data_IF_462994884882
#
_entry.id   IF_462994884882
#
_cell.length_a   1.000
_cell.length_b   1.000
_cell.length_c   1.000
_cell.angle_alpha   90.00
_cell.angle_beta   90.00
_cell.angle_gamma   90.00
#
_symmetry.space_group_name_H-M   'P 1'
#
loop_
_entity.id
_entity.type
_entity.pdbx_description
1 polymer ?
#
# COMPACT_ATOMS: atom_id res chain seq x y z
N UNK A 1 8.35 -30.76 -11.66
CA UNK A 1 7.72 -29.03 -10.83
C UNK A 1 8.39 -27.79 -11.51
N UNK A 2 7.30 -27.00 -12.40
CA UNK A 2 7.57 -25.94 -12.91
C UNK A 2 7.95 -24.73 -12.03
N UNK A 3 9.12 -24.17 -12.15
CA UNK A 3 9.29 -22.61 -11.43
C UNK A 3 8.61 -21.42 -11.30
N UNK A 4 7.88 -21.41 -9.82
CA UNK A 4 6.97 -19.99 -10.07
C UNK A 4 7.13 -18.67 -9.93
N UNK A 5 7.13 -18.00 -11.02
CA UNK A 5 7.51 -17.30 -11.75
C UNK A 5 6.41 -15.83 -10.77
N UNK A 6 6.86 -14.57 -10.56
CA UNK A 6 5.93 -13.23 -9.21
C UNK A 6 4.68 -13.04 -10.96
N UNK A 7 3.80 -12.66 -10.64
CA UNK A 7 2.83 -12.84 -11.57
C UNK A 7 2.88 -10.99 -12.21
N UNK A 8 3.53 -10.42 -11.45
CA UNK A 8 3.67 -8.68 -11.25
C UNK A 8 4.37 -8.74 -12.70
N UNK A 9 5.73 -9.85 -12.73
CA UNK A 9 6.75 -9.38 -13.82
C UNK A 9 6.41 -9.89 -14.87
N UNK A 10 4.91 -10.40 -15.44
CA UNK A 10 4.23 -11.01 -16.87
C UNK A 10 3.68 -9.64 -16.75
N UNK A 11 3.19 -9.15 -16.24
CA UNK A 11 2.13 -7.60 -16.23
C UNK A 11 2.61 -6.24 -16.32
N UNK A 12 3.89 -6.12 -15.61
CA UNK A 12 4.40 -4.99 -15.61
C UNK A 12 4.90 -4.77 -17.62
N UNK A 13 4.29 -3.25 -17.96
CA UNK A 13 4.77 -3.17 -19.52
C UNK A 13 3.30 -3.22 -20.06
N UNK A 14 2.50 -4.05 -19.87
CA UNK A 14 1.29 -4.31 -20.46
C UNK A 14 -0.01 -4.02 -19.72
N UNK A 15 -0.11 -3.95 -18.44
CA UNK A 15 -1.32 -3.41 -17.66
C UNK A 15 -1.15 -2.73 -16.38
N UNK A 16 0.45 -3.50 -15.90
CA UNK A 16 0.89 -2.65 -14.72
C UNK A 16 1.91 -1.86 -15.03
N UNK A 17 2.19 -0.90 -14.56
CA UNK A 17 3.31 0.30 -14.33
C UNK A 17 4.30 -0.27 -12.81
N UNK A 18 5.40 0.49 -13.67
CA UNK A 18 6.53 0.51 -12.31
C UNK A 18 5.78 1.55 -11.34
N UNK A 19 6.52 0.78 -10.10
CA UNK A 19 6.29 1.44 -8.36
C UNK A 19 7.51 2.83 -8.32
N UNK A 20 8.63 2.47 -9.05
CA UNK A 20 9.07 3.02 -9.07
C UNK A 20 9.89 3.55 -10.59
N UNK A 21 9.65 4.83 -10.95
CA UNK A 21 10.12 5.15 -12.18
C UNK A 21 11.45 5.73 -11.91
N UNK A 22 12.98 5.85 -12.03
CA UNK A 22 13.94 6.14 -12.33
C UNK A 22 14.72 5.16 -12.90
N UNK A 23 15.93 5.96 -13.86
CA UNK A 23 17.44 5.54 -13.67
C UNK A 23 18.67 5.82 -12.97
N UNK A 24 19.76 4.88 -12.56
CA UNK A 24 20.87 5.17 -11.92
C UNK A 24 21.70 4.41 -12.39
N UNK A 25 23.15 4.78 -12.20
CA UNK A 25 24.23 4.15 -12.42
C UNK A 25 24.51 3.18 -11.73
N UNK A 26 24.97 2.20 -11.63
CA UNK A 26 25.42 0.66 -10.81
C UNK A 26 25.91 1.12 -9.48
N UNK A 27 26.94 2.30 -9.56
CA UNK A 27 27.01 2.81 -8.04
C UNK A 27 25.86 3.44 -7.31
N UNK A 28 24.82 4.11 -7.82
CA UNK A 28 23.80 4.61 -6.42
C UNK A 28 22.84 3.95 -6.91
N UNK A 29 23.00 3.18 -7.47
CA UNK A 29 21.52 2.27 -7.79
C UNK A 29 21.44 1.82 -6.27
N UNK A 30 22.25 1.08 -5.52
CA UNK A 30 22.08 0.11 -4.30
C UNK A 30 21.50 1.43 -3.13
N UNK A 31 21.87 2.33 -3.40
CA UNK A 31 21.68 3.41 -2.40
C UNK A 31 20.25 3.96 -2.66
N UNK A 32 19.83 4.36 -3.77
CA UNK A 32 18.80 4.68 -3.94
C UNK A 32 17.84 3.58 -3.90
N UNK A 33 17.74 2.50 -4.11
CA UNK A 33 16.63 1.60 -4.30
C UNK A 33 16.33 1.26 -2.17
N UNK A 34 17.55 1.40 -1.71
CA UNK A 34 17.54 1.42 0.08
C UNK A 34 16.65 2.37 0.55
N UNK A 35 16.92 3.65 -0.21
CA UNK A 35 16.17 4.85 0.25
C UNK A 35 14.70 4.78 0.13
N UNK A 36 14.29 4.24 -1.15
CA UNK A 36 12.82 4.11 -1.79
C UNK A 36 12.34 3.12 -0.88
N UNK A 37 12.94 2.34 0.05
CA UNK A 37 12.41 0.89 0.91
C UNK A 37 11.99 1.95 1.70
N UNK A 38 12.69 2.73 2.71
CA UNK A 38 13.08 3.03 3.44
C UNK A 38 11.48 4.11 3.56
N UNK A 39 11.78 5.03 2.68
CA UNK A 39 10.19 5.96 2.53
C UNK A 39 8.92 5.58 2.46
N UNK A 40 9.31 4.02 1.83
CA UNK A 40 7.82 3.41 1.41
C UNK A 40 7.15 2.71 2.98
N UNK A 41 8.15 2.24 3.65
CA UNK A 41 7.97 1.56 5.13
C UNK A 41 7.71 2.59 6.24
N UNK A 42 7.98 4.14 6.16
CA UNK A 42 7.82 5.12 6.93
C UNK A 42 6.56 5.79 6.35
N UNK A 43 6.27 5.78 5.58
CA UNK A 43 5.02 6.65 4.90
C UNK A 43 3.73 5.44 5.52
N UNK A 44 4.28 4.37 4.92
CA UNK A 44 2.99 3.29 5.16
C UNK A 44 2.83 2.74 6.79
N UNK A 45 3.76 3.15 7.72
CA UNK A 45 3.60 3.58 9.10
C UNK A 45 2.94 4.63 9.29
N UNK A 46 2.70 5.62 9.13
CA UNK A 46 2.62 7.04 9.63
C UNK A 46 1.31 6.90 9.05
N UNK A 47 1.12 6.61 7.67
CA UNK A 47 -0.10 6.66 7.04
C UNK A 47 -1.36 6.10 6.95
N UNK A 48 -0.97 4.85 7.94
CA UNK A 48 -2.00 3.74 8.18
C UNK A 48 -3.83 3.78 8.27
N UNK A 49 -4.12 5.00 8.76
CA UNK A 49 -5.14 5.40 8.74
C UNK A 49 -5.52 5.87 7.75
N UNK A 50 -4.91 6.58 7.07
CA UNK A 50 -5.58 6.82 5.58
C UNK A 50 -6.15 6.05 4.21
N UNK A 51 -5.20 4.91 4.74
CA UNK A 51 -5.64 3.53 3.54
C UNK A 51 -4.66 4.14 2.43
N UNK A 52 -3.41 4.04 2.57
CA UNK A 52 -2.51 4.21 1.02
C UNK A 52 -1.78 2.11 0.87
N UNK A 53 -2.90 2.48 -0.55
CA UNK A 53 -2.48 0.96 -1.18
C UNK A 53 -1.43 0.95 -2.26
N UNK A 54 -0.71 2.27 -2.23
CA UNK A 54 0.35 2.32 -3.53
C UNK A 54 1.50 3.53 -3.03
N UNK A 55 2.50 3.40 -3.27
CA UNK A 55 2.94 4.52 -3.40
C UNK A 55 4.40 4.43 -4.58
N UNK A 56 4.03 5.57 -5.74
CA UNK A 56 5.47 5.67 -6.93
C UNK A 56 6.20 6.88 -6.01
N UNK A 57 6.79 6.40 -6.60
CA UNK A 57 8.82 7.11 -6.30
C UNK A 57 9.50 7.66 -7.99
N UNK A 58 9.82 8.77 -8.45
CA UNK A 58 10.02 9.25 -9.23
C UNK A 58 11.29 9.89 -8.72
N UNK A 59 12.43 9.91 -9.24
CA UNK A 59 13.54 10.32 -9.39
C UNK A 59 14.11 11.26 -10.93
N UNK A 60 14.02 12.46 -10.73
CA UNK A 60 14.42 13.40 -11.40
C UNK A 60 15.56 14.33 -11.20
N UNK A 61 16.32 14.77 -11.90
CA UNK A 61 17.08 15.78 -11.74
C UNK A 61 16.71 16.95 -11.87
N UNK A 62 16.54 18.28 -11.42
CA UNK A 62 15.71 19.23 -11.93
C UNK A 62 16.93 20.34 -12.75
N UNK A 63 15.90 20.94 -14.17
CA UNK A 63 16.98 21.15 -15.14
C UNK A 63 18.06 22.58 -14.62
N UNK A 64 17.17 23.13 -13.44
CA UNK A 64 17.80 24.49 -13.47
C UNK A 64 18.72 24.42 -12.16
N UNK A 65 18.86 23.62 -11.26
CA UNK A 65 20.20 23.54 -10.14
C UNK A 65 20.67 22.37 -10.07
N UNK A 66 20.37 21.06 -11.18
CA UNK A 66 21.20 20.10 -11.40
C UNK A 66 21.02 19.28 -10.01
N UNK A 67 20.14 19.50 -8.83
CA UNK A 67 19.91 19.18 -8.13
C UNK A 67 18.88 17.31 -7.98
N UNK A 68 19.09 16.74 -7.29
CA UNK A 68 18.51 15.63 -7.07
C UNK A 68 17.30 15.92 -6.62
N UNK A 69 16.01 14.82 -7.04
CA UNK A 69 14.64 16.04 -6.88
C UNK A 69 14.09 14.44 -6.49
N UNK A 70 13.03 14.34 -5.68
CA UNK A 70 12.59 12.82 -5.40
C UNK A 70 10.88 13.18 -5.59
N UNK A 71 10.50 12.88 -6.00
CA UNK A 71 8.58 13.06 -6.68
C UNK A 71 8.30 11.83 -5.89
N UNK A 72 7.05 12.05 -5.06
CA UNK A 72 6.30 10.63 -4.09
C UNK A 72 5.00 11.00 -4.56
N UNK A 73 4.59 10.11 -5.34
CA UNK A 73 3.31 9.66 -5.52
C UNK A 73 2.53 9.46 -4.58
N UNK A 74 1.37 9.96 -3.46
CA UNK A 74 0.92 8.86 -2.53
C UNK A 74 -0.66 8.67 -3.06
N UNK A 75 -0.78 7.15 -3.26
CA UNK A 75 -2.13 6.95 -3.61
C UNK A 75 -3.28 6.63 -2.62
N UNK A 76 -4.08 7.24 -2.06
CA UNK A 76 -4.54 7.34 -0.95
C UNK A 76 -6.20 7.18 -0.91
N UNK A 77 -6.88 6.50 -0.14
CA UNK A 77 -8.37 6.46 0.02
C UNK A 77 -9.33 7.57 0.57
N UNK A 78 -8.46 7.93 1.20
CA UNK A 78 -8.72 9.63 2.73
C UNK A 78 -7.58 10.63 2.05
N UNK A 79 -7.84 11.56 1.06
CA UNK A 79 -6.62 12.60 0.96
C UNK A 79 -6.61 13.24 1.85
N UNK A 80 -8.32 13.81 2.30
CA UNK A 80 -8.20 14.63 3.99
C UNK A 80 -6.97 14.31 4.85
N UNK A 81 -6.80 13.27 5.31
CA UNK A 81 -5.89 12.78 6.44
C UNK A 81 -4.83 13.15 6.00
N UNK A 82 -4.31 13.19 4.49
CA UNK A 82 -2.71 13.15 4.51
C UNK A 82 -2.09 14.98 3.86
N UNK A 83 -3.12 15.63 3.44
CA UNK A 83 -3.20 17.17 3.11
C UNK A 83 -3.21 17.94 4.66
N UNK A 84 -4.10 17.37 5.52
CA UNK A 84 -4.55 18.36 6.79
C UNK A 84 -5.38 19.36 6.25
N UNK A 85 -5.59 20.29 6.93
CA UNK A 85 -5.56 21.41 7.56
C UNK A 85 -5.45 22.55 6.59
N UNK A 86 -5.17 22.80 5.54
CA UNK A 86 -5.06 24.01 4.73
C UNK A 86 -3.62 23.57 4.16
N UNK A 87 -2.88 21.86 3.76
CA UNK A 87 -2.22 21.34 3.30
C UNK A 87 -0.69 21.20 4.74
N UNK A 88 -1.03 21.60 5.43
CA UNK A 88 -0.23 21.77 6.79
C UNK A 88 0.61 20.43 6.97
N UNK A 89 0.11 19.16 6.80
CA UNK A 89 0.32 18.00 7.13
C UNK A 89 1.23 17.50 6.08
N UNK A 90 1.03 17.88 4.76
CA UNK A 90 1.72 17.43 3.59
C UNK A 90 2.80 18.10 3.48
N UNK A 91 2.84 19.41 3.89
CA UNK A 91 3.92 20.20 4.14
C UNK A 91 5.66 19.57 5.21
N UNK A 92 5.13 19.34 6.51
CA UNK A 92 5.49 18.76 7.22
C UNK A 92 5.83 17.64 7.17
N UNK A 93 5.29 16.63 6.16
CA UNK A 93 5.75 15.44 5.82
C UNK A 93 6.82 15.42 4.78
N UNK A 94 6.85 16.73 3.57
CA UNK A 94 7.96 16.76 2.68
C UNK A 94 9.38 17.73 3.44
N UNK A 95 8.35 18.58 4.35
CA UNK A 95 9.91 18.99 4.90
C UNK A 95 10.74 17.82 6.19
N UNK A 96 10.28 16.71 6.79
CA UNK A 96 10.71 15.62 6.93
C UNK A 96 10.93 15.01 6.05
N UNK A 97 10.65 14.40 5.57
CA UNK A 97 11.51 13.62 4.30
C UNK A 97 13.03 14.55 3.63
N UNK A 98 12.70 15.88 3.34
CA UNK A 98 13.88 16.23 3.22
C UNK A 98 15.27 16.52 3.86
N UNK A 99 14.82 16.65 5.15
CA UNK A 99 15.57 16.75 5.85
C UNK A 99 16.14 15.21 6.32
N UNK A 100 15.62 14.71 6.05
CA UNK A 100 16.08 12.97 6.48
C UNK A 100 17.14 12.51 5.19
N UNK A 101 16.58 12.63 3.90
CA UNK A 101 17.15 12.46 3.05
C UNK A 101 18.61 13.32 2.26
N UNK A 102 18.13 14.89 2.59
CA UNK A 102 18.96 15.75 1.94
C UNK A 102 18.75 16.05 0.55
N UNK A 103 17.54 15.51 0.20
CA UNK A 103 17.14 15.75 -1.16
C UNK A 103 15.91 16.39 -1.30
N UNK A 104 15.49 17.39 -2.05
CA UNK A 104 14.29 17.79 -2.47
C UNK A 104 13.39 16.99 -2.49
N UNK A 105 12.51 16.67 -1.92
CA UNK A 105 11.37 15.52 -1.93
C UNK A 105 10.11 16.52 -2.21
N UNK A 106 9.48 16.01 -2.99
CA UNK A 106 7.68 16.72 -3.27
C UNK A 106 6.66 15.51 -3.11
N UNK A 107 5.61 15.49 -2.50
CA UNK A 107 4.51 14.75 -1.76
C UNK A 107 3.51 14.94 -3.06
N UNK A 108 3.08 14.00 -3.45
CA UNK A 108 1.37 14.57 -4.20
C UNK A 108 0.89 13.68 -4.03
N UNK A 109 -0.44 14.14 -3.30
CA UNK A 109 -1.46 13.43 -2.94
C UNK A 109 -2.71 12.89 -3.97
N UNK A 110 -2.93 11.82 -4.61
CA UNK A 110 -3.42 10.99 -5.87
C UNK A 110 -4.88 10.32 -4.84
N UNK A 111 -5.95 11.22 -5.19
CA UNK A 111 -7.06 10.04 -4.37
C UNK A 111 -7.60 8.64 -5.26
N UNK A 112 -7.67 8.02 -4.58
CA UNK A 112 -8.54 6.63 -5.38
C UNK A 112 -9.66 6.57 -4.98
N UNK A 113 -10.37 6.32 -6.52
CA UNK A 113 -11.83 6.49 -6.76
C UNK A 113 -12.80 5.35 -6.04
N UNK A 114 -12.35 4.57 -5.91
CA UNK A 114 -12.63 3.11 -5.40
C UNK A 114 -11.92 2.10 -4.09
N UNK A 115 -12.17 3.18 -2.83
CA UNK A 115 -11.48 2.18 -1.76
C UNK A 115 -12.07 0.67 -2.16
N UNK A 116 -13.23 0.40 -1.92
CA UNK A 116 -13.75 -1.23 -1.60
C UNK A 116 -13.61 -1.57 -2.71
N UNK A 117 -12.94 -1.40 -4.17
CA UNK A 117 -12.91 -2.10 -5.35
C UNK A 117 -11.50 -2.78 -5.12
N UNK A 118 -10.01 -1.99 -4.40
CA UNK A 118 -8.53 -2.26 -4.30
C UNK A 118 -8.55 -3.35 -3.87
N UNK A 119 -8.00 -4.22 -4.02
CA UNK A 119 -7.53 -5.46 -2.97
C UNK A 119 -6.66 -5.40 -1.80
N UNK A 120 -5.69 -4.13 -2.27
CA UNK A 120 -4.84 -3.86 -0.88
C UNK A 120 -6.02 -3.27 0.07
N UNK A 121 -7.01 -2.14 0.21
CA UNK A 121 -7.29 -1.54 0.71
C UNK A 121 -8.14 -2.13 1.16
N UNK A 122 -9.20 -3.47 0.95
CA UNK A 122 -9.82 -4.58 1.07
C UNK A 122 -9.40 -5.39 2.21
N UNK A 123 -8.24 -5.80 1.95
CA UNK A 123 -7.14 -7.14 2.73
C UNK A 123 -7.17 -5.82 3.96
N UNK A 124 -6.71 -4.31 3.93
CA UNK A 124 -6.02 -3.48 5.16
C UNK A 124 -7.66 -3.85 6.37
N UNK A 125 -8.59 -3.82 5.06
CA UNK A 125 -9.53 -3.44 5.99
C UNK A 125 -10.22 -4.74 6.94
N UNK A 126 -9.56 -6.06 6.42
CA UNK A 126 -10.18 -7.41 6.79
C UNK A 126 -9.60 -7.87 7.96
N UNK A 127 -8.21 -7.51 7.51
CA UNK A 127 -7.41 -7.13 9.13
C UNK A 127 -7.71 -6.61 9.92
N UNK A 128 -8.15 -5.23 9.71
CA UNK A 128 -8.45 -4.24 10.63
C UNK A 128 -9.84 -4.81 11.95
N UNK A 129 -10.53 -5.50 10.57
CA UNK A 129 -11.76 -6.06 11.63
C UNK A 129 -11.64 -7.43 12.14
N UNK A 130 -10.58 -8.04 11.59
CA UNK A 130 -9.78 -9.11 12.64
C UNK A 130 -9.48 -8.96 13.90
N UNK A 131 -8.31 -7.94 13.96
CA UNK A 131 -8.18 -6.99 15.12
C UNK A 131 -9.12 -6.64 16.02
N UNK A 132 -10.43 -6.05 15.45
CA UNK A 132 -11.43 -5.43 16.50
C UNK A 132 -12.21 -6.97 16.97
N UNK A 133 -11.99 -8.27 16.48
CA UNK A 133 -12.15 -9.63 17.34
C UNK A 133 -13.79 -9.71 15.81
N UNK A 134 -13.72 -9.06 15.47
CA UNK A 134 -14.84 -9.58 14.22
C UNK A 134 -14.80 -11.03 13.81
N UNK A 135 -15.51 -11.95 13.72
CA UNK A 135 -15.59 -13.54 13.27
C UNK A 135 -15.33 -12.86 11.90
N UNK A 136 -13.96 -13.86 11.09
CA UNK A 136 -13.33 -13.98 9.94
C UNK A 136 -14.20 -14.17 8.68
N UNK A 137 -15.55 -14.84 8.65
CA UNK A 137 -16.49 -14.86 7.99
C UNK A 137 -17.38 -13.82 8.05
N UNK A 138 -17.63 -13.34 8.86
CA UNK A 138 -18.14 -11.72 8.69
C UNK A 138 -17.50 -11.05 8.47
N UNK A 139 -16.61 -10.89 8.28
CA UNK A 139 -15.64 -9.88 7.86
C UNK A 139 -15.51 -9.90 6.67
N UNK A 140 -14.84 -11.61 5.85
CA UNK A 140 -15.01 -11.39 4.47
C UNK A 140 -16.44 -11.22 3.96
N UNK A 141 -17.64 -11.76 3.78
CA UNK A 141 -18.52 -11.82 3.50
C UNK A 141 -19.33 -9.93 3.16
N UNK A 142 -19.07 -9.73 4.13
CA UNK A 142 -18.78 -8.11 4.19
C UNK A 142 -18.18 -7.08 3.26
N UNK A 143 -17.25 -7.33 3.48
CA UNK A 143 -16.64 -6.94 2.47
C UNK A 143 -15.98 -7.17 0.56
N UNK A 144 -16.83 -8.66 0.58
CA UNK A 144 -17.24 -9.24 -0.67
C UNK A 144 -18.47 -8.21 -1.23
N UNK A 145 -19.36 -8.29 -0.05
CA UNK A 145 -20.89 -7.31 -0.35
C UNK A 145 -20.20 -6.45 -0.66
N UNK A 146 -19.39 -5.12 0.16
CA UNK A 146 -19.65 -4.02 -0.64
C UNK A 146 -18.66 -4.02 -1.81
N UNK A 147 -17.94 -4.54 -1.90
CA UNK A 147 -17.20 -4.43 -3.26
C UNK A 147 -17.55 -5.17 -4.51
N UNK A 148 -18.85 -5.44 -4.34
CA UNK A 148 -19.75 -6.49 -5.25
C UNK A 148 -21.39 -5.06 -5.40
N UNK A 149 -21.03 -3.96 -4.67
CA UNK A 149 -22.64 -3.24 -5.01
C UNK A 149 -22.33 -2.43 -6.06
N UNK A 150 -23.52 -2.24 -6.36
CA UNK A 150 -23.78 -1.90 -7.87
C UNK A 150 -23.90 -0.36 -7.84
N UNK A 151 -23.64 0.22 -6.71
CA UNK A 151 -23.01 1.53 -6.44
C UNK A 151 -21.51 1.80 -6.81
N UNK A 152 -21.10 0.78 -7.32
CA UNK A 152 -19.38 1.36 -7.32
C UNK A 152 -18.81 -0.20 -8.58
N UNK A 153 -20.08 -0.90 -9.22
CA UNK A 153 -19.52 -1.35 -10.40
C UNK A 153 -20.31 -0.99 -11.40
N UNK A 154 -19.88 -0.28 -12.55
CA UNK A 154 -21.45 0.44 -13.48
C UNK A 154 -21.86 -0.87 -13.63
N UNK A 155 -22.92 -1.16 -14.82
CA UNK A 155 -23.54 -1.86 -15.52
C UNK A 155 -23.12 -2.44 -16.72
N UNK A 156 -21.96 -2.94 -16.53
CA UNK A 156 -21.13 -3.69 -17.85
C UNK A 156 -22.03 -5.38 -18.07
N UNK A 157 -21.84 -5.40 -19.09
CA UNK A 157 -22.61 -6.93 -19.57
C UNK A 157 -22.05 -7.89 -18.90
N UNK A 158 -22.94 -8.65 -18.30
CA UNK A 158 -22.63 -10.11 -16.90
C UNK A 158 -21.13 -10.76 -17.22
N UNK A 159 -20.47 -10.50 -18.59
CA UNK A 159 -19.74 -11.16 -19.22
C UNK A 159 -18.30 -11.24 -18.20
N UNK A 160 -18.13 -9.65 -17.73
CA UNK A 160 -16.61 -9.36 -17.30
C UNK A 160 -16.89 -9.67 -15.26
N UNK A 161 -17.94 -9.91 -14.76
CA UNK A 161 -17.73 -9.89 -13.54
C UNK A 161 -18.08 -11.33 -13.06
N UNK A 162 -17.66 -12.47 -13.97
CA UNK A 162 -16.99 -13.90 -13.59
C UNK A 162 -15.51 -13.96 -13.99
N UNK A 163 -14.94 -12.63 -14.71
CA UNK A 163 -13.83 -13.27 -14.59
C UNK A 163 -12.40 -12.51 -13.52
N UNK A 164 -13.21 -11.80 -12.91
CA UNK A 164 -12.55 -10.31 -11.61
C UNK A 164 -12.96 -11.51 -10.53
N UNK A 165 -13.92 -12.06 -10.00
CA UNK A 165 -14.32 -12.94 -8.95
C UNK A 165 -13.29 -13.85 -8.32
N UNK A 166 -12.32 -14.43 -9.55
CA UNK A 166 -11.41 -15.23 -8.69
C UNK A 166 -9.86 -14.97 -8.87
N UNK A 167 -9.61 -13.54 -9.90
CA UNK A 167 -8.59 -13.50 -9.13
C UNK A 167 -8.74 -11.86 -7.70
N UNK A 168 -9.73 -11.89 -7.36
CA UNK A 168 -9.37 -10.56 -6.57
C UNK A 168 -9.85 -11.29 -5.02
N UNK A 169 -10.15 -13.21 -5.47
CA UNK A 169 -10.16 -14.25 -4.38
C UNK A 169 -9.19 -14.72 -3.83
N UNK A 170 -8.13 -15.19 -5.20
CA UNK A 170 -6.69 -15.50 -4.93
C UNK A 170 -6.37 -14.63 -4.06
N UNK A 171 -5.97 -13.03 -4.78
CA UNK A 171 -5.11 -12.13 -3.99
C UNK A 171 -5.52 -12.01 -2.44
N UNK A 172 -6.87 -12.03 -2.32
CA UNK A 172 -7.46 -11.98 -0.49
C UNK A 172 -7.00 -13.16 -0.03
N UNK A 173 -7.03 -14.05 -0.15
CA UNK A 173 -7.00 -15.37 -0.13
C UNK A 173 -5.13 -15.14 0.73
N UNK A 174 -4.79 -15.09 -0.57
CA UNK A 174 -2.88 -14.98 0.17
C UNK A 174 -2.30 -14.04 0.54
N UNK A 175 -2.91 -12.57 0.73
CA UNK A 175 -2.85 -11.42 1.72
C UNK A 175 -3.39 -11.97 3.30
N UNK A 176 -4.42 -12.51 3.43
CA UNK A 176 -5.12 -12.87 4.23
C UNK A 176 -4.34 -14.01 5.16
N UNK A 177 -3.78 -14.84 4.51
CA UNK A 177 -3.06 -15.94 5.43
C UNK A 177 -1.39 -15.62 5.63
N UNK A 178 -0.95 -14.23 4.57
CA UNK A 178 0.49 -13.68 5.33
C UNK A 178 0.20 -12.73 5.98
N UNK A 179 -0.81 -12.30 6.32
CA UNK A 179 -0.94 -11.24 7.62
C UNK A 179 -1.18 -12.04 8.80
N UNK A 180 -1.95 -13.65 8.94
CA UNK A 180 -2.27 -14.44 9.92
C UNK A 180 -1.12 -14.79 10.15
N UNK A 181 0.22 -15.51 9.47
CA UNK A 181 1.36 -16.41 9.51
C UNK A 181 2.28 -14.83 10.10
N UNK A 182 1.53 -13.53 10.23
CA UNK A 182 2.79 -12.50 10.60
C UNK A 182 2.10 -11.89 12.12
N UNK A 183 1.50 -12.39 12.13
CA UNK A 183 0.59 -11.83 13.78
C UNK A 183 1.93 -12.47 14.86
N UNK A 184 2.44 -11.68 15.50
CA UNK A 184 2.71 -12.69 16.84
C UNK A 184 2.41 -13.35 17.77
N UNK A 185 2.55 -14.48 17.77
CA UNK A 185 1.81 -15.46 18.66
C UNK A 185 1.54 -14.96 20.38
N UNK A 186 0.52 -14.96 20.67
CA UNK A 186 0.19 -14.16 22.01
C UNK A 186 1.24 -14.97 23.01
N UNK A 187 1.96 -14.42 24.00
CA UNK A 187 2.73 -14.56 24.39
C UNK A 187 2.11 -15.45 25.66
N UNK A 188 2.31 -16.52 26.20
CA UNK A 188 1.70 -17.23 27.02
C UNK A 188 1.81 -16.36 28.14
N UNK A 189 1.17 -16.32 29.22
CA UNK A 189 1.86 -15.66 30.32
C UNK A 189 2.50 -16.45 31.24
N UNK A 190 3.70 -16.21 31.47
CA UNK A 190 4.34 -17.00 32.50
C UNK A 190 3.69 -17.02 33.90
N UNK A 191 3.49 -18.56 33.89
CA UNK A 191 3.09 -18.76 35.47
C UNK A 191 3.72 -18.26 36.38
N UNK A 192 3.60 -17.93 37.34
CA UNK A 192 4.35 -17.59 38.12
C UNK A 192 5.50 -18.59 39.19
N UNK A 193 6.52 -18.29 38.82
CA UNK A 193 7.18 -18.96 39.68
C UNK A 193 7.30 -18.66 41.20
N UNK A 194 6.28 -19.22 42.62
CA UNK A 194 6.33 -18.82 43.55
C UNK A 194 7.78 -19.35 44.44
N UNK A 195 8.32 -17.72 44.58
CA UNK A 195 9.53 -18.60 45.68
C UNK A 195 9.18 -19.35 47.34
N UNK A 196 9.57 -20.56 47.56
CA UNK A 196 9.76 -21.05 48.92
C UNK A 196 10.59 -20.66 50.04
#
# INVERSE_FOLDING_TARGET
MGQKVNPHGIRVGVIKDWDSRWFASKKDFSDNLVEDHKIRTELKAQLKDAGVPKIEIERTVDPSTSAPRVTVNIYCAKPGMVIGKGGEERVALQNKLTKEYGKTVIVNVIEVKSASTNAQLVAEDIARQLENRVTFRRAMKQCMRNAMSPAIVPPFPLRASRLCAPAVWAALISLVLRAITRAPSPCRPCVGMVPS
#
